data_IF_606123698177
#
_entry.id   IF_606123698177
#
_cell.length_a   1.000
_cell.length_b   1.000
_cell.length_c   1.000
_cell.angle_alpha   90.00
_cell.angle_beta   90.00
_cell.angle_gamma   90.00
#
_symmetry.space_group_name_H-M   'P 1'
#
loop_
_entity.id
_entity.type
_entity.pdbx_description
1 polymer ?
#
# COMPACT_ATOMS: atom_id res chain seq x y z
N UNK A 1 9.99 -32.21 -3.04
CA UNK A 1 9.54 -31.41 -1.55
C UNK A 1 9.78 -32.21 -0.24
N UNK A 2 10.23 -31.39 0.19
CA UNK A 2 11.07 -31.59 1.77
C UNK A 2 9.45 -31.71 2.75
N UNK A 3 9.02 -33.04 3.24
CA UNK A 3 7.68 -32.59 4.06
C UNK A 3 8.32 -32.06 5.12
N UNK A 4 7.86 -30.72 5.40
CA UNK A 4 8.15 -30.20 7.09
C UNK A 4 7.52 -30.54 7.72
N UNK A 5 7.92 -30.95 8.97
CA UNK A 5 6.97 -32.22 9.78
C UNK A 5 6.62 -30.85 10.50
N UNK A 6 5.44 -30.98 11.10
CA UNK A 6 4.55 -30.17 12.45
C UNK A 6 4.44 -28.75 11.37
N UNK A 7 4.26 -28.42 10.04
CA UNK A 7 3.78 -27.40 9.42
C UNK A 7 2.73 -27.59 9.14
N UNK A 8 1.51 -26.35 9.14
CA UNK A 8 0.02 -26.34 8.52
C UNK A 8 0.33 -25.51 8.02
N UNK A 9 -0.16 -25.25 6.80
CA UNK A 9 -1.03 -23.79 6.14
C UNK A 9 -2.67 -24.28 5.75
N UNK A 10 -3.00 -23.28 7.20
CA UNK A 10 -4.55 -23.47 7.73
C UNK A 10 -5.19 -22.61 6.48
N UNK A 11 -6.31 -22.36 5.81
CA UNK A 11 -7.00 -21.20 5.79
C UNK A 11 -7.26 -20.62 6.60
N UNK A 12 -7.54 -19.37 6.09
CA UNK A 12 -7.78 -18.24 7.35
C UNK A 12 -9.36 -17.88 7.63
N UNK A 13 -10.33 -17.96 8.87
CA UNK A 13 -11.79 -17.67 8.18
C UNK A 13 -11.29 -16.41 8.78
N UNK A 14 -12.51 -15.68 8.12
CA UNK A 14 -12.37 -14.06 8.14
C UNK A 14 -14.01 -14.35 8.98
N UNK A 15 -13.61 -13.65 10.22
CA UNK A 15 -14.88 -13.52 11.11
C UNK A 15 -15.78 -12.13 10.64
N UNK A 16 -17.09 -12.16 11.30
CA UNK A 16 -17.71 -11.31 10.69
C UNK A 16 -17.70 -10.24 11.75
N UNK A 17 -16.52 -10.43 12.95
CA UNK A 17 -16.52 -9.08 14.05
C UNK A 17 -15.19 -9.60 14.57
N UNK A 18 -14.56 -8.97 15.56
CA UNK A 18 -13.46 -9.94 16.47
C UNK A 18 -13.99 -10.19 17.36
N UNK A 19 -15.04 -10.02 17.89
CA UNK A 19 -15.49 -10.12 19.17
C UNK A 19 -16.22 -11.94 19.00
N UNK A 20 -16.28 -12.05 17.49
CA UNK A 20 -17.09 -13.82 16.84
C UNK A 20 -16.04 -14.50 17.73
N UNK A 21 -16.49 -15.85 17.94
CA UNK A 21 -16.12 -17.35 18.11
C UNK A 21 -14.99 -17.87 17.77
N UNK A 22 -15.12 -17.58 16.12
CA UNK A 22 -14.41 -18.36 14.93
C UNK A 22 -13.23 -16.76 14.96
N UNK A 23 -13.34 -15.69 16.10
CA UNK A 23 -11.79 -14.70 15.50
C UNK A 23 -10.69 -15.09 15.76
N UNK A 24 -10.49 -16.26 16.61
CA UNK A 24 -8.89 -16.27 17.52
C UNK A 24 -7.88 -16.57 16.11
N UNK A 25 -7.94 -16.90 15.26
CA UNK A 25 -6.95 -17.46 13.90
C UNK A 25 -7.05 -16.29 13.30
N UNK A 26 -8.14 -15.42 13.02
CA UNK A 26 -7.41 -14.06 12.67
C UNK A 26 -6.20 -12.98 13.58
N UNK A 27 -7.27 -12.57 15.00
CA UNK A 27 -6.67 -11.90 15.75
C UNK A 27 -4.99 -12.17 15.87
N UNK A 28 -4.95 -13.42 16.10
CA UNK A 28 -3.25 -13.94 16.03
C UNK A 28 -2.52 -14.10 14.94
N UNK A 29 -2.99 -14.10 13.94
CA UNK A 29 -2.48 -13.58 12.44
C UNK A 29 -2.19 -12.01 12.98
N UNK A 30 -2.97 -11.51 13.04
CA UNK A 30 -2.63 -9.66 13.16
C UNK A 30 -1.82 -9.11 14.49
N UNK A 31 -1.45 -10.09 15.23
CA UNK A 31 -0.79 -9.92 16.22
C UNK A 31 0.84 -10.38 15.82
N UNK A 32 0.81 -11.38 14.82
CA UNK A 32 1.80 -11.91 14.03
C UNK A 32 2.66 -10.84 13.17
N UNK A 33 1.26 -10.85 12.54
CA UNK A 33 1.61 -10.00 11.33
C UNK A 33 2.39 -8.60 11.98
N UNK A 34 2.10 -8.06 12.61
CA UNK A 34 2.32 -6.62 13.60
C UNK A 34 3.81 -7.21 13.96
N UNK A 35 4.42 -8.04 14.54
CA UNK A 35 5.94 -8.19 15.26
C UNK A 35 6.88 -8.42 13.95
N UNK A 36 6.22 -9.14 12.62
CA UNK A 36 6.76 -9.06 11.35
C UNK A 36 7.49 -8.02 10.47
N UNK A 37 6.27 -7.37 10.60
CA UNK A 37 6.40 -6.04 10.32
C UNK A 37 7.47 -4.53 11.39
N UNK A 38 7.39 -4.81 12.43
CA UNK A 38 8.39 -4.32 13.36
C UNK A 38 9.91 -5.25 12.99
N UNK A 39 9.86 -6.69 13.09
CA UNK A 39 11.22 -6.81 12.68
C UNK A 39 11.89 -6.70 11.39
N UNK A 40 11.05 -6.47 10.45
CA UNK A 40 11.98 -5.62 8.98
C UNK A 40 12.07 -4.39 9.44
N UNK A 41 11.29 -3.15 9.69
CA UNK A 41 11.35 -2.34 9.81
C UNK A 41 12.29 -1.25 11.08
N UNK A 42 12.15 -2.47 11.97
CA UNK A 42 12.66 -1.54 13.28
C UNK A 42 11.93 -0.91 14.40
N UNK A 43 10.38 -0.32 13.73
CA UNK A 43 9.67 0.72 14.64
C UNK A 43 8.21 -0.11 14.27
N UNK A 44 7.09 0.53 14.95
CA UNK A 44 5.71 -0.15 14.82
C UNK A 44 4.77 0.85 14.28
N UNK A 45 5.34 1.49 12.97
CA UNK A 45 4.04 2.64 12.44
C UNK A 45 3.45 1.55 11.18
N UNK A 46 3.56 0.39 10.64
CA UNK A 46 2.88 -0.44 9.92
C UNK A 46 1.52 -1.02 11.27
N UNK A 47 2.22 -0.93 12.28
CA UNK A 47 0.78 -2.00 13.15
C UNK A 47 -0.59 -1.22 13.04
N UNK A 48 -1.17 -2.36 13.19
CA UNK A 48 -2.81 -2.48 12.77
C UNK A 48 -3.17 -2.96 14.10
N UNK A 49 -4.64 -2.44 14.33
CA UNK A 49 -5.61 -3.21 15.37
C UNK A 49 -6.67 -4.32 14.58
N UNK A 50 -7.02 -5.73 14.93
CA UNK A 50 -7.39 -6.56 14.17
C UNK A 50 -8.95 -6.37 13.50
N UNK A 51 -9.30 -5.19 14.32
CA UNK A 51 -10.78 -4.77 13.65
C UNK A 51 -10.62 -3.95 13.07
N UNK A 52 -9.34 -3.26 13.17
CA UNK A 52 -9.22 -1.88 11.80
C UNK A 52 -8.73 -2.63 10.08
N UNK A 53 -8.33 -4.02 10.70
CA UNK A 53 -7.46 -4.79 10.01
C UNK A 53 -9.02 -5.55 8.96
N UNK A 54 -9.78 -6.00 9.78
CA UNK A 54 -10.85 -6.83 9.27
C UNK A 54 -11.23 -6.44 7.74
N UNK A 55 -12.21 -5.09 7.92
CA UNK A 55 -12.51 -4.81 6.56
C UNK A 55 -12.32 -5.10 5.56
N UNK A 56 -10.40 -4.87 5.41
CA UNK A 56 -9.38 -5.35 4.08
C UNK A 56 -10.09 -6.70 3.93
N UNK A 57 -10.24 -7.40 4.65
CA UNK A 57 -10.10 -9.22 4.91
C UNK A 57 -11.46 -9.97 4.30
N UNK A 58 -12.49 -8.36 4.32
CA UNK A 58 -13.81 -8.98 4.02
C UNK A 58 -13.77 -9.23 2.14
N UNK A 59 -14.86 -10.14 2.00
CA UNK A 59 -14.99 -10.62 0.38
C UNK A 59 -15.81 -9.36 -0.36
N UNK A 60 -15.17 -9.46 -1.48
CA UNK A 60 -15.61 -7.76 -2.07
C UNK A 60 -16.01 -8.72 -3.24
N UNK A 61 -16.76 -7.26 -4.60
CA UNK A 61 -16.60 -8.15 -5.82
C UNK A 61 -15.73 -7.85 -7.06
N UNK A 62 -14.70 -6.62 -6.30
CA UNK A 62 -13.22 -6.28 -6.81
C UNK A 62 -12.53 -7.43 -7.07
N UNK A 63 -12.19 -8.04 -5.86
CA UNK A 63 -10.97 -8.89 -5.87
C UNK A 63 -11.51 -10.49 -4.83
N UNK A 64 -10.60 -11.18 -5.29
CA UNK A 64 -10.75 -12.58 -4.60
C UNK A 64 -9.56 -12.57 -3.60
N UNK A 65 -9.65 -12.89 -2.18
CA UNK A 65 -8.78 -12.55 -1.41
C UNK A 65 -8.36 -14.12 -1.00
N UNK A 66 -7.38 -15.02 -1.20
CA UNK A 66 -7.28 -16.23 -0.46
C UNK A 66 -6.04 -16.01 0.44
N UNK A 67 -6.53 -16.65 1.88
CA UNK A 67 -5.34 -16.36 2.91
C UNK A 67 -5.31 -17.64 3.98
N UNK A 68 -4.19 -17.60 4.08
CA UNK A 68 -3.87 -18.38 5.37
C UNK A 68 -2.92 -18.03 6.20
N UNK A 69 -2.93 -18.78 7.51
CA UNK A 69 -1.59 -18.73 8.67
C UNK A 69 -1.06 -20.08 8.37
N UNK A 70 0.03 -19.70 8.75
CA UNK A 70 1.70 -20.38 8.56
C UNK A 70 1.80 -21.23 9.97
N UNK A 71 1.12 -22.68 10.66
CA UNK A 71 1.63 -23.40 11.87
C UNK A 71 2.63 -23.61 12.06
N UNK A 72 3.61 -23.63 12.71
CA UNK A 72 4.21 -24.44 13.19
C UNK A 72 4.20 -25.23 14.35
N UNK A 73 3.78 -26.64 15.14
CA UNK A 73 3.18 -26.98 15.91
C UNK A 73 2.15 -26.43 16.74
N UNK A 74 1.16 -26.25 15.87
CA UNK A 74 0.59 -25.23 16.63
C UNK A 74 0.47 -23.98 16.66
N UNK A 75 1.79 -23.61 16.62
CA UNK A 75 1.95 -21.81 17.02
C UNK A 75 1.61 -21.22 15.48
N UNK A 76 1.06 -20.28 15.26
CA UNK A 76 0.66 -18.91 14.32
C UNK A 76 2.63 -18.67 14.18
N UNK A 77 3.27 -18.78 13.12
CA UNK A 77 4.26 -18.25 13.00
C UNK A 77 4.60 -17.53 11.59
N UNK A 78 3.28 -17.39 11.10
CA UNK A 78 3.38 -15.87 10.21
C UNK A 78 1.73 -16.08 9.03
N UNK A 79 2.18 -15.56 7.98
CA UNK A 79 0.66 -16.08 6.60
C UNK A 79 1.01 -15.90 5.28
N UNK A 80 0.05 -16.26 4.63
CA UNK A 80 -0.03 -16.02 2.94
C UNK A 80 -0.62 -15.92 2.99
N UNK A 81 -1.03 -14.78 1.60
CA UNK A 81 -1.99 -14.24 0.97
C UNK A 81 -1.49 -14.36 -0.28
N UNK A 82 -2.93 -14.58 -0.75
CA UNK A 82 -2.84 -14.18 -2.87
C UNK A 82 -4.27 -13.48 -2.86
N UNK A 83 -4.40 -12.17 -3.71
CA UNK A 83 -4.84 -11.32 -4.13
C UNK A 83 -5.42 -11.65 -5.53
N UNK A 84 -6.47 -11.86 -6.03
CA UNK A 84 -6.88 -11.91 -7.30
C UNK A 84 -8.02 -10.84 -8.11
N UNK A 85 -7.30 -9.88 -8.51
CA UNK A 85 -8.37 -8.71 -8.67
C UNK A 85 -9.30 -9.25 -10.11
N UNK A 86 -10.12 -8.64 -10.28
CA UNK A 86 -11.46 -9.46 -10.94
C UNK A 86 -11.40 -8.40 -12.31
N UNK A 87 -11.07 -7.24 -12.35
CA UNK A 87 -10.89 -6.47 -13.40
C UNK A 87 -10.65 -6.84 -14.70
N UNK A 88 -11.22 -6.61 -15.88
CA UNK A 88 -11.19 -7.50 -16.96
C UNK A 88 -9.66 -7.10 -18.04
N UNK A 89 -9.17 -8.31 -18.34
CA UNK A 89 -7.74 -8.54 -18.80
C UNK A 89 -6.64 -8.85 -17.64
N UNK A 90 -6.77 -8.37 -16.55
CA UNK A 90 -6.37 -9.08 -14.99
C UNK A 90 -5.50 -10.27 -15.57
N UNK A 91 -4.20 -10.28 -15.40
CA UNK A 91 -3.69 -11.89 -15.94
C UNK A 91 -2.72 -12.19 -14.45
N UNK A 92 -2.30 -11.13 -13.66
CA UNK A 92 -1.95 -11.74 -12.42
C UNK A 92 -2.21 -11.12 -11.24
N UNK A 93 -1.74 -12.46 -10.38
CA UNK A 93 -2.15 -12.70 -8.73
C UNK A 93 -0.73 -12.04 -7.96
N UNK A 94 -1.65 -10.73 -7.18
CA UNK A 94 -0.49 -10.31 -5.99
C UNK A 94 -0.65 -11.36 -5.07
N UNK A 95 0.81 -11.20 -4.00
CA UNK A 95 0.62 -12.31 -3.07
C UNK A 95 1.90 -11.52 -2.23
N UNK A 96 1.46 -12.71 -1.00
CA UNK A 96 2.86 -12.39 0.36
C UNK A 96 3.11 -13.57 1.15
N UNK A 97 4.41 -13.72 1.57
CA UNK A 97 4.67 -14.13 1.97
C UNK A 97 5.52 -13.79 3.66
N UNK A 98 4.77 -13.84 4.68
CA UNK A 98 5.46 -13.09 5.96
C UNK A 98 5.53 -14.42 7.05
N UNK A 99 7.12 -14.05 7.39
CA UNK A 99 7.33 -15.18 8.67
C UNK A 99 8.12 -14.39 9.61
N UNK A 100 7.72 -15.14 10.61
CA UNK A 100 8.84 -14.57 11.73
C UNK A 100 10.17 -14.92 11.33
N UNK A 101 11.49 -13.91 11.66
CA UNK A 101 12.62 -13.97 11.49
C UNK A 101 12.78 -14.79 12.00
N UNK A 102 12.82 -15.54 13.21
CA UNK A 102 13.51 -17.25 14.27
C UNK A 102 12.62 -18.19 13.04
N UNK A 103 12.39 -18.11 12.02
CA UNK A 103 11.68 -19.81 11.42
C UNK A 103 12.26 -19.49 10.30
N UNK A 104 13.41 -18.66 9.85
CA UNK A 104 13.78 -18.36 8.87
C UNK A 104 14.88 -18.99 8.40
N UNK A 105 15.09 -19.87 6.98
CA UNK A 105 16.35 -20.70 6.54
C UNK A 105 15.99 -21.96 6.77
N UNK A 106 14.72 -22.42 7.33
CA UNK A 106 13.96 -24.13 7.52
C UNK A 106 13.28 -24.43 6.22
N UNK A 107 13.17 -23.66 5.18
CA UNK A 107 12.60 -24.07 3.96
C UNK A 107 10.80 -23.81 4.21
N UNK A 108 10.22 -23.19 5.14
CA UNK A 108 8.94 -22.87 5.04
C UNK A 108 8.20 -21.65 4.14
N UNK A 109 9.04 -20.85 3.79
CA UNK A 109 8.74 -19.72 2.82
C UNK A 109 8.82 -20.88 1.14
N UNK A 110 9.89 -21.52 0.80
CA UNK A 110 9.46 -22.34 0.00
C UNK A 110 8.56 -23.54 -0.53
N UNK A 111 7.87 -23.87 0.85
CA UNK A 111 6.67 -24.69 0.91
C UNK A 111 5.32 -23.78 0.57
N UNK A 112 5.77 -22.74 1.47
CA UNK A 112 4.37 -21.89 1.04
C UNK A 112 4.08 -21.18 -0.07
N UNK A 113 5.19 -21.13 -0.71
CA UNK A 113 5.59 -20.40 -2.08
C UNK A 113 4.47 -21.48 -3.09
N UNK A 114 4.78 -22.83 -3.09
CA UNK A 114 4.12 -23.55 -3.47
C UNK A 114 2.68 -23.49 -3.74
N UNK A 115 2.04 -23.44 -2.42
CA UNK A 115 0.57 -22.78 -2.60
C UNK A 115 0.38 -21.90 -2.95
N UNK A 116 1.15 -20.62 -3.13
CA UNK A 116 0.86 -19.14 -4.31
C UNK A 116 0.60 -19.54 -5.14
N UNK A 117 1.80 -20.61 -5.91
CA UNK A 117 1.96 -20.81 -7.15
C UNK A 117 0.60 -21.39 -7.43
N UNK A 118 0.48 -22.78 -6.80
CA UNK A 118 -0.92 -23.54 -7.28
C UNK A 118 -2.34 -22.63 -6.87
N UNK A 119 -2.30 -21.79 -6.52
CA UNK A 119 -3.61 -21.05 -6.18
C UNK A 119 -3.66 -20.32 -6.72
N UNK A 120 -2.73 -19.08 -7.57
CA UNK A 120 -2.90 -17.95 -8.95
C UNK A 120 -3.16 -19.27 -10.21
N UNK A 121 -2.27 -20.56 -10.51
CA UNK A 121 -3.10 -21.15 -11.75
C UNK A 121 -4.41 -21.89 -11.31
N UNK A 122 -5.03 -21.83 -10.58
CA UNK A 122 -6.04 -22.38 -10.03
C UNK A 122 -7.46 -21.19 -10.63
N UNK A 123 -6.98 -19.77 -10.01
CA UNK A 123 -7.78 -19.00 -10.61
C UNK A 123 -7.29 -17.94 -12.39
N UNK A 124 -6.45 -19.35 -12.62
CA UNK A 124 -6.24 -18.68 -14.37
C UNK A 124 -4.95 -17.33 -14.52
N UNK A 125 -4.75 -17.43 -13.18
CA UNK A 125 -3.30 -15.91 -12.82
C UNK A 125 -2.13 -16.90 -13.57
N UNK A 126 -1.04 -16.02 -14.77
CA UNK A 126 0.18 -16.37 -15.57
C UNK A 126 1.14 -15.24 -14.80
N UNK A 127 0.99 -14.16 -13.95
CA UNK A 127 1.59 -13.71 -13.74
C UNK A 127 1.38 -13.73 -11.92
N UNK A 128 2.59 -13.32 -11.22
CA UNK A 128 2.60 -12.93 -9.61
C UNK A 128 3.82 -12.16 -9.54
N UNK A 129 3.59 -11.32 -8.67
CA UNK A 129 3.95 -10.02 -8.35
C UNK A 129 3.74 -9.87 -6.75
N UNK A 130 4.78 -9.83 -5.91
CA UNK A 130 5.23 -9.11 -4.60
C UNK A 130 5.53 -7.81 -4.34
N UNK A 131 5.45 -7.41 -3.28
CA UNK A 131 6.67 -6.43 -2.78
C UNK A 131 7.15 -6.37 -1.48
N UNK A 132 8.59 -6.69 -1.18
CA UNK A 132 9.20 -6.22 -0.18
C UNK A 132 9.87 -5.54 -0.21
N UNK A 133 10.24 -5.03 1.31
CA UNK A 133 11.03 -4.11 2.17
C UNK A 133 12.02 -4.93 2.28
N UNK A 134 13.75 -4.31 1.88
CA UNK A 134 14.68 -4.88 1.95
C UNK A 134 15.93 -3.76 3.17
N UNK A 135 15.92 -3.75 4.36
CA UNK A 135 16.40 -3.24 5.14
C UNK A 135 18.13 -3.18 4.73
N UNK A 136 18.68 -2.27 5.06
CA UNK A 136 19.69 -1.52 3.93
C UNK A 136 20.92 -2.45 4.79
N UNK A 137 21.51 -2.52 3.84
CA UNK A 137 22.87 -3.80 3.90
C UNK A 137 23.88 -3.48 3.22
N UNK A 138 25.60 -3.43 3.96
CA UNK A 138 26.61 -3.30 3.14
C UNK A 138 27.01 -3.86 1.61
N UNK A 139 26.01 -5.05 1.53
CA UNK A 139 26.72 -6.56 0.88
C UNK A 139 25.91 -5.62 -0.75
N UNK A 140 26.32 -6.76 -1.39
CA UNK A 140 25.57 -6.75 -2.64
C UNK A 140 24.39 -6.32 -3.18
N UNK A 141 23.88 -5.66 -4.18
CA UNK A 141 22.89 -4.63 -4.62
C UNK A 141 22.44 -5.14 -5.83
N UNK A 142 21.20 -5.68 -6.21
CA UNK A 142 20.52 -5.79 -7.37
C UNK A 142 19.98 -4.25 -8.08
N UNK A 143 19.72 -3.99 -8.98
CA UNK A 143 19.05 -2.43 -9.56
C UNK A 143 18.33 -3.54 -10.74
N UNK A 144 16.95 -2.52 -10.40
CA UNK A 144 15.96 -2.79 -11.51
C UNK A 144 16.32 -2.82 -13.06
N UNK A 145 15.80 -3.08 -13.86
CA UNK A 145 15.62 -2.86 -15.33
C UNK A 145 14.91 -1.40 -15.73
N UNK A 146 14.43 -0.65 -14.85
CA UNK A 146 14.20 1.18 -14.49
C UNK A 146 15.19 1.65 -14.66
N UNK A 147 16.84 1.31 -14.11
CA UNK A 147 17.65 2.50 -13.69
C UNK A 147 17.15 2.98 -12.54
N UNK A 148 16.35 3.16 -11.64
CA UNK A 148 16.08 4.00 -10.35
C UNK A 148 15.96 3.04 -9.35
N UNK A 149 17.07 3.78 -8.25
CA UNK A 149 17.02 2.73 -6.82
C UNK A 149 17.70 1.36 -7.23
N UNK A 150 17.81 0.49 -5.84
CA UNK A 150 18.43 -0.66 -5.59
C UNK A 150 18.17 -1.23 -4.41
N UNK A 151 17.96 -2.17 -4.16
CA UNK A 151 17.60 -3.06 -3.25
C UNK A 151 18.91 -4.52 -2.69
N UNK A 152 19.29 -4.17 -1.37
CA UNK A 152 20.43 -5.29 -0.92
C UNK A 152 20.28 -6.83 -1.60
N UNK A 153 21.11 -7.34 -2.13
CA UNK A 153 20.83 -8.74 -2.50
C UNK A 153 20.90 -10.14 -0.84
N UNK A 154 19.74 -9.62 -0.23
CA UNK A 154 19.44 -10.25 1.09
C UNK A 154 18.98 -11.35 1.19
N UNK A 155 18.38 -11.52 2.39
CA UNK A 155 18.09 -13.07 2.55
C UNK A 155 16.46 -13.14 1.59
N UNK A 156 16.04 -11.86 1.33
CA UNK A 156 13.97 -12.17 1.26
C UNK A 156 14.15 -12.23 -0.57
N UNK A 157 15.22 -11.13 -1.14
CA UNK A 157 15.94 -11.01 -2.43
C UNK A 157 16.30 -12.26 -2.87
N UNK A 158 16.89 -13.17 -2.18
CA UNK A 158 17.70 -14.60 -2.57
C UNK A 158 17.05 -15.54 -2.81
N UNK A 159 15.46 -15.17 -1.75
CA UNK A 159 14.17 -15.94 -1.87
C UNK A 159 13.54 -15.74 -3.18
N UNK A 160 13.32 -14.64 -3.78
CA UNK A 160 12.89 -13.81 -4.82
C UNK A 160 13.12 -14.64 -5.83
N UNK A 161 14.59 -14.30 -6.31
CA UNK A 161 15.55 -15.15 -6.86
C UNK A 161 15.38 -16.63 -7.06
N UNK A 162 15.61 -17.32 -6.25
CA UNK A 162 15.81 -18.40 -5.76
C UNK A 162 14.16 -19.12 -6.43
N UNK A 163 13.01 -18.62 -6.44
CA UNK A 163 11.82 -18.82 -7.47
C UNK A 163 11.73 -18.33 -8.46
N UNK A 164 12.48 -17.80 -9.14
CA UNK A 164 12.55 -17.10 -10.56
C UNK A 164 12.08 -15.97 -11.14
N UNK A 165 11.91 -14.85 -9.48
CA UNK A 165 11.51 -13.64 -9.80
C UNK A 165 12.52 -12.99 -9.87
N UNK A 166 11.78 -11.43 -11.39
CA UNK A 166 13.34 -10.66 -11.77
C UNK A 166 12.58 -9.40 -10.67
N UNK A 167 13.52 -8.88 -10.08
CA UNK A 167 13.36 -7.63 -9.63
C UNK A 167 12.99 -6.37 -10.98
N UNK A 168 11.16 -5.91 -10.92
CA UNK A 168 11.27 -5.06 -11.71
C UNK A 168 11.10 -3.69 -11.49
N UNK A 169 11.19 -3.13 -10.65
CA UNK A 169 10.86 -1.88 -9.87
C UNK A 169 11.37 -1.63 -8.41
N UNK A 170 12.13 -0.46 -8.06
CA UNK A 170 12.22 -0.24 -6.70
C UNK A 170 11.19 0.75 -6.40
N UNK A 171 10.81 1.14 -4.80
CA UNK A 171 9.93 1.81 -4.58
C UNK A 171 10.40 2.08 -3.16
N UNK A 172 10.61 3.47 -2.88
CA UNK A 172 10.68 4.24 -1.81
C UNK A 172 10.12 4.75 -0.64
N UNK A 173 9.98 4.03 0.65
CA UNK A 173 9.16 4.56 1.47
C UNK A 173 10.30 5.57 1.95
N UNK A 174 9.01 6.92 2.48
CA UNK A 174 9.43 8.55 3.25
C UNK A 174 8.59 8.35 4.41
N UNK A 175 9.67 9.35 5.10
CA UNK A 175 9.05 9.94 6.38
C UNK A 175 8.70 11.26 6.46
N UNK A 176 7.58 11.96 6.77
CA UNK A 176 7.38 13.28 7.34
C UNK A 176 7.48 13.76 8.54
N UNK A 177 8.06 14.05 8.96
CA UNK A 177 7.84 14.76 10.94
C UNK A 177 7.04 15.47 10.77
N UNK A 178 5.67 15.41 11.55
CA UNK A 178 4.54 15.86 11.88
C UNK A 178 4.82 16.86 13.21
N UNK A 179 5.29 16.79 13.75
CA UNK A 179 6.27 17.12 14.90
C UNK A 179 7.06 18.29 14.44
N UNK A 180 7.76 18.23 13.59
CA UNK A 180 8.33 19.12 13.30
C UNK A 180 8.17 21.19 12.87
N UNK A 181 8.51 21.81 12.54
CA UNK A 181 8.07 23.32 11.82
C UNK A 181 7.44 22.82 10.30
N UNK A 182 6.62 23.57 10.47
CA UNK A 182 6.05 23.39 8.77
C UNK A 182 6.06 24.58 8.21
N UNK A 183 6.99 25.76 8.18
CA UNK A 183 7.32 26.57 7.35
C UNK A 183 7.58 26.32 5.72
N UNK A 184 7.90 25.68 5.83
CA UNK A 184 8.67 24.95 4.26
C UNK A 184 6.96 24.48 3.65
N UNK A 185 5.90 24.34 4.46
CA UNK A 185 4.61 23.42 3.81
C UNK A 185 4.03 24.46 3.40
N UNK A 186 3.87 25.85 4.53
CA UNK A 186 3.25 26.72 4.24
C UNK A 186 3.47 27.58 3.31
N UNK A 187 5.53 27.97 2.94
CA UNK A 187 5.77 28.79 1.74
C UNK A 187 5.62 27.75 0.30
N UNK A 188 5.71 26.38 0.63
CA UNK A 188 5.26 25.86 -0.40
C UNK A 188 3.51 25.78 -1.03
N UNK A 189 2.96 25.66 -0.32
CA UNK A 189 1.60 25.66 -0.49
C UNK A 189 1.54 27.13 -0.70
N UNK A 190 1.74 27.82 -0.45
CA UNK A 190 1.83 29.52 -0.96
C UNK A 190 2.08 29.58 -2.29
N UNK A 191 2.95 28.84 -2.88
CA UNK A 191 3.73 29.09 -4.36
C UNK A 191 3.08 28.16 -5.44
N UNK A 192 2.44 27.30 -4.22
CA UNK A 192 1.65 26.29 -5.69
C UNK A 192 0.68 27.04 -5.98
N UNK A 193 -0.23 27.91 -4.46
CA UNK A 193 -1.75 28.49 -4.55
C UNK A 193 -1.45 28.99 -5.89
N UNK A 194 -0.43 30.32 -6.09
CA UNK A 194 0.24 31.21 -6.73
C UNK A 194 0.06 30.73 -8.45
N UNK A 195 0.23 29.10 -8.22
CA UNK A 195 0.54 29.10 -9.57
C UNK A 195 -0.87 27.92 -9.98
N UNK A 196 -1.23 28.05 -8.92
CA UNK A 196 -3.04 27.21 -9.43
C UNK A 196 -4.05 28.29 -9.25
N UNK A 197 -4.09 29.32 -9.71
CA UNK A 197 -5.38 30.67 -9.23
C UNK A 197 -6.90 29.73 -10.06
N UNK A 198 -6.44 29.14 -11.12
CA UNK A 198 -8.11 28.83 -11.76
C UNK A 198 -8.42 27.59 -10.79
N UNK A 199 -7.85 26.89 -9.79
CA UNK A 199 -8.07 26.25 -8.92
C UNK A 199 -8.58 26.02 -7.93
N UNK A 200 -9.51 25.46 -6.71
CA UNK A 200 -9.53 25.73 -5.87
C UNK A 200 -9.36 24.55 -5.09
N UNK A 201 -8.72 23.90 -3.61
CA UNK A 201 -9.32 22.93 -2.66
C UNK A 201 -10.38 22.94 -2.33
N UNK A 202 -10.94 21.70 -2.23
CA UNK A 202 -11.48 20.84 -1.53
C UNK A 202 -11.50 19.91 -0.18
N UNK A 203 -12.06 19.63 0.58
CA UNK A 203 -11.60 18.18 1.22
C UNK A 203 -13.22 17.69 1.53
N UNK A 204 -12.65 16.36 2.04
CA UNK A 204 -13.54 15.56 2.47
C UNK A 204 -13.42 14.47 3.40
N UNK A 205 -14.01 14.11 4.12
CA UNK A 205 -13.64 12.44 4.79
C UNK A 205 -14.46 11.65 4.42
N UNK A 206 -14.41 10.44 4.79
CA UNK A 206 -15.31 9.50 4.39
C UNK A 206 -16.41 9.17 5.78
N UNK A 207 -17.73 9.47 4.92
CA UNK A 207 -18.17 8.66 3.26
C UNK A 207 -17.77 9.94 2.68
N UNK A 208 -17.37 9.71 1.19
CA UNK A 208 -17.16 10.54 0.57
C UNK A 208 -18.57 11.26 0.14
N UNK A 209 -19.10 12.81 -0.21
CA UNK A 209 -20.33 13.52 -0.67
C UNK A 209 -20.53 13.28 -1.93
N UNK A 210 -21.55 12.93 -1.74
CA UNK A 210 -21.93 12.51 -3.42
C UNK A 210 -22.14 13.42 -4.53
N UNK A 211 -21.42 15.01 -4.48
CA UNK A 211 -20.88 15.89 -5.18
C UNK A 211 -19.62 15.83 -5.78
N UNK A 212 -18.85 14.93 -5.48
CA UNK A 212 -17.35 14.61 -5.28
C UNK A 212 -17.04 13.31 -5.48
N UNK A 213 -18.20 12.10 -5.77
CA UNK A 213 -18.49 10.49 -6.33
C UNK A 213 -17.64 10.43 -7.40
N UNK A 214 -18.74 10.69 -8.73
CA UNK A 214 -17.76 10.68 -10.12
C UNK A 214 -16.59 11.04 -9.92
N UNK A 215 -16.36 12.34 -9.76
CA UNK A 215 -14.89 12.62 -9.87
C UNK A 215 -13.84 12.14 -9.17
N UNK A 216 -14.03 11.51 -8.36
CA UNK A 216 -13.06 11.00 -7.44
C UNK A 216 -13.03 9.63 -8.10
N UNK A 217 -13.86 8.95 -8.26
CA UNK A 217 -13.65 7.93 -8.91
C UNK A 217 -13.32 7.49 -10.27
N UNK A 218 -13.22 8.40 -10.65
CA UNK A 218 -12.65 9.06 -12.35
C UNK A 218 -11.16 9.03 -11.79
N UNK A 219 -10.62 9.88 -11.18
CA UNK A 219 -8.94 10.35 -10.74
C UNK A 219 -8.67 8.92 -10.05
N UNK A 220 -9.27 8.04 -9.17
CA UNK A 220 -8.71 6.75 -8.98
C UNK A 220 -8.84 5.70 -10.47
N UNK A 221 -9.59 5.30 -10.94
CA UNK A 221 -9.80 4.63 -11.99
C UNK A 221 -8.08 5.37 -13.02
N UNK A 222 -7.40 6.68 -12.82
CA UNK A 222 -6.59 6.89 -13.76
C UNK A 222 -5.35 6.50 -13.38
N UNK A 223 -5.25 5.99 -11.85
CA UNK A 223 -4.19 5.80 -11.24
C UNK A 223 -2.99 4.31 -12.12
N UNK A 224 -3.93 3.84 -12.20
CA UNK A 224 -3.52 2.12 -13.14
C UNK A 224 -2.77 2.51 -14.31
N UNK A 225 -2.61 3.60 -14.65
CA UNK A 225 -2.25 4.07 -15.92
C UNK A 225 -1.47 5.33 -16.14
N UNK A 226 -1.71 5.96 -15.11
CA UNK A 226 -0.85 7.54 -15.18
C UNK A 226 0.26 7.83 -14.19
N UNK A 227 0.41 6.89 -13.16
CA UNK A 227 1.72 5.89 -12.41
C UNK A 227 2.65 5.09 -13.21
N UNK A 228 4.32 5.56 -12.69
CA UNK A 228 5.05 4.37 -13.39
C UNK A 228 5.07 3.34 -12.35
N UNK A 229 4.68 2.28 -13.56
CA UNK A 229 4.62 0.92 -12.69
C UNK A 229 5.71 0.16 -13.29
N UNK A 230 6.63 0.59 -13.98
CA UNK A 230 7.66 -0.28 -14.50
C UNK A 230 7.20 -1.58 -15.39
N UNK A 231 8.04 -3.00 -15.18
CA UNK A 231 7.82 -3.95 -15.42
C UNK A 231 6.51 -4.57 -14.64
N UNK A 232 5.66 -4.42 -13.94
CA UNK A 232 4.62 -4.36 -13.39
C UNK A 232 3.59 -4.45 -14.16
N UNK A 233 2.32 -5.72 -13.73
CA UNK A 233 1.15 -6.10 -14.50
C UNK A 233 0.21 -5.27 -13.85
N UNK A 234 -0.56 -4.39 -14.11
CA UNK A 234 -2.00 -4.11 -13.56
C UNK A 234 -2.84 -3.91 -14.77
N UNK A 235 -3.99 -4.33 -13.93
CA UNK A 235 -5.08 -4.18 -15.22
C UNK A 235 -5.90 -3.06 -15.14
N UNK A 236 -6.44 -2.36 -15.81
CA UNK A 236 -7.43 -1.10 -15.71
C UNK A 236 -8.35 -1.09 -14.87
N UNK A 237 -8.13 -0.28 -13.90
CA UNK A 237 -9.31 -0.28 -12.58
C UNK A 237 -10.61 0.71 -13.15
N UNK A 238 -11.35 -0.19 -13.26
CA UNK A 238 -12.90 0.51 -13.53
C UNK A 238 -13.28 1.25 -11.58
N UNK A 239 -13.49 2.66 -11.67
CA UNK A 239 -13.95 2.92 -10.42
C UNK A 239 -15.41 3.32 -10.48
N UNK A 240 -16.53 3.44 -9.85
CA UNK A 240 -17.42 3.29 -10.02
C UNK A 240 -18.18 3.85 -8.56
N UNK A 241 -19.19 4.95 -8.24
CA UNK A 241 -19.81 4.85 -6.70
C UNK A 241 -19.72 4.03 -6.35
N UNK A 242 -19.90 2.54 -6.41
CA UNK A 242 -20.06 1.62 -5.75
C UNK A 242 -18.61 1.06 -5.01
N UNK A 243 -17.95 1.26 -5.70
CA UNK A 243 -16.44 0.96 -5.70
C UNK A 243 -15.60 1.63 -4.48
N UNK A 244 -16.53 3.21 -4.91
CA UNK A 244 -16.09 4.82 -3.67
C UNK A 244 -16.58 4.14 -2.74
N UNK A 245 -17.92 4.10 -2.20
CA UNK A 245 -18.66 3.60 -1.14
C UNK A 245 -18.23 2.43 -0.38
N UNK A 246 -17.54 1.06 -1.41
CA UNK A 246 -16.52 -0.16 -0.57
C UNK A 246 -15.20 0.70 -0.26
N UNK A 247 -14.47 1.44 -0.78
CA UNK A 247 -13.31 1.93 -0.36
C UNK A 247 -13.52 3.11 1.05
N UNK A 248 -15.10 3.72 0.95
CA UNK A 248 -14.70 4.84 2.40
C UNK A 248 -15.47 3.70 3.35
N UNK A 249 -15.78 2.74 3.17
CA UNK A 249 -16.37 1.90 3.99
C UNK A 249 -15.59 0.73 4.91
N UNK A 250 -13.91 0.75 4.34
CA UNK A 250 -12.90 0.17 4.56
C UNK A 250 -12.43 0.97 6.11
N UNK A 251 -12.41 2.88 5.99
CA UNK A 251 -12.42 3.40 6.77
C UNK A 251 -13.47 3.70 7.72
N UNK A 252 -14.37 3.65 7.59
CA UNK A 252 -15.49 4.02 8.22
C UNK A 252 -15.74 2.92 9.10
N UNK A 253 -15.95 1.80 9.03
CA UNK A 253 -16.18 0.42 9.51
C UNK A 253 -15.26 0.02 10.30
N UNK A 254 -13.57 0.55 10.16
CA UNK A 254 -12.45 0.34 11.29
C UNK A 254 -12.69 1.31 12.23
N UNK A 255 -13.55 2.38 11.76
CA UNK A 255 -13.02 3.67 12.50
C UNK A 255 -12.36 4.31 12.62
N UNK A 256 -11.41 4.28 11.43
CA UNK A 256 -10.14 5.01 10.99
C UNK A 256 -10.63 6.22 10.09
N UNK A 257 -9.35 7.27 10.67
CA UNK A 257 -9.62 8.46 9.78
C UNK A 257 -9.12 8.67 8.37
N UNK A 258 -9.59 8.99 7.41
CA UNK A 258 -9.48 9.58 6.16
C UNK A 258 -9.70 10.88 5.64
N UNK A 259 -8.62 11.88 5.05
CA UNK A 259 -8.61 12.62 4.48
C UNK A 259 -8.17 12.76 2.84
N UNK A 260 -9.63 13.06 2.24
CA UNK A 260 -9.16 13.04 0.96
C UNK A 260 -9.26 14.86 0.79
N UNK A 261 -7.43 15.22 0.08
CA UNK A 261 -7.58 16.33 0.01
C UNK A 261 -7.33 17.26 -1.96
N UNK A 262 -8.64 17.80 -2.34
CA UNK A 262 -8.56 17.56 -3.69
C UNK A 262 -8.47 18.83 -4.44
N UNK A 263 -7.99 19.11 -5.84
CA UNK A 263 -7.78 20.45 -6.56
C UNK A 263 -8.85 20.42 -7.31
N UNK A 264 -10.06 21.04 -7.37
CA UNK A 264 -11.21 21.56 -8.00
C UNK A 264 -10.89 22.79 -8.94
N UNK A 265 -10.80 21.89 -10.89
CA UNK A 265 -11.13 23.47 -11.12
C UNK A 265 -12.10 23.87 -11.53
N UNK A 266 -11.88 25.52 -11.18
CA UNK A 266 -13.14 26.37 -10.96
C UNK A 266 -14.34 26.67 -12.11
N UNK A 267 -13.85 26.29 -13.45
CA UNK A 267 -14.77 27.42 -14.70
C UNK A 267 -15.57 25.84 -14.52
N UNK A 268 -14.85 24.42 -14.52
CA UNK A 268 -15.75 23.44 -14.81
C UNK A 268 -16.01 22.62 -13.83
N UNK A 269 -15.99 22.46 -12.36
CA UNK A 269 -16.09 21.80 -11.03
C UNK A 269 -15.51 20.37 -11.23
N UNK A 270 -14.51 20.31 -12.24
CA UNK A 270 -13.83 18.94 -12.31
C UNK A 270 -12.96 18.86 -11.50
N UNK A 271 -12.53 17.38 -10.73
CA UNK A 271 -11.53 17.15 -9.54
C UNK A 271 -10.33 17.24 -10.69
N UNK A 272 -8.86 17.79 -10.29
CA UNK A 272 -8.07 17.48 -11.45
C UNK A 272 -6.86 16.93 -10.49
N UNK A 273 -6.70 16.93 -9.19
CA UNK A 273 -6.10 16.08 -8.34
C UNK A 273 -6.51 15.90 -7.20
N UNK A 274 -5.70 14.71 -6.49
CA UNK A 274 -6.24 14.32 -5.17
C UNK A 274 -5.09 13.74 -4.35
N UNK A 275 -4.68 13.82 -3.32
CA UNK A 275 -4.05 13.01 -1.92
C UNK A 275 -5.00 12.76 -0.64
N UNK A 276 -5.16 11.41 -0.14
CA UNK A 276 -5.09 10.94 0.75
C UNK A 276 -4.08 10.75 2.22
N UNK A 277 -4.61 11.57 3.06
CA UNK A 277 -4.21 10.84 4.58
C UNK A 277 -4.68 9.99 5.01
N UNK A 278 -4.41 8.65 5.88
CA UNK A 278 -5.17 7.76 6.78
C UNK A 278 -4.21 7.81 8.15
N UNK A 279 -5.12 7.75 9.29
CA UNK A 279 -4.50 7.27 10.36
C UNK A 279 -5.59 5.75 10.69
N UNK A 280 -4.90 5.10 12.04
CA UNK A 280 -5.94 4.25 13.03
C UNK A 280 -6.71 5.20 13.96
N UNK A 281 -7.41 4.06 14.79
CA UNK A 281 -8.41 5.31 15.60
C UNK A 281 -7.42 5.38 17.01
N UNK A 282 -6.27 5.37 17.32
CA UNK A 282 -5.29 5.39 17.67
C UNK A 282 -4.46 6.59 17.15
N UNK A 283 -5.14 8.12 17.36
CA UNK A 283 -4.22 9.04 16.38
C UNK A 283 -3.03 9.80 17.13
N UNK A 284 -2.04 9.14 18.21
CA UNK A 284 -1.01 9.12 18.72
C UNK A 284 0.17 8.08 17.75
N UNK A 285 -0.37 7.40 16.53
CA UNK A 285 0.21 6.29 15.93
C UNK A 285 0.52 7.23 14.45
N UNK A 286 1.41 6.41 13.69
CA UNK A 286 1.85 6.73 12.78
C UNK A 286 0.38 7.49 11.45
N UNK A 287 0.31 8.29 10.76
CA UNK A 287 0.02 8.37 9.61
C UNK A 287 0.64 7.90 8.41
N UNK A 288 -0.73 7.42 7.17
CA UNK A 288 0.10 6.93 6.16
C UNK A 288 -0.77 7.96 4.75
N UNK A 289 0.32 8.37 4.04
CA UNK A 289 -0.16 9.08 2.84
C UNK A 289 -0.46 8.24 2.04
N UNK A 290 -1.92 7.57 1.33
CA UNK A 290 -2.14 6.56 0.32
C UNK A 290 -1.99 7.71 -0.91
N UNK A 291 -2.66 6.93 -2.06
CA UNK A 291 -3.19 7.27 -3.19
C UNK A 291 -2.94 9.40 -3.23
N UNK A 292 -1.70 9.51 -4.16
CA UNK A 292 -1.81 10.88 -4.71
C UNK A 292 -1.70 10.90 -6.17
N UNK A 293 -2.73 11.43 -6.69
CA UNK A 293 -2.23 12.21 -8.31
C UNK A 293 -2.68 12.94 -9.09
N UNK A 294 -2.42 13.33 -10.01
CA UNK A 294 -2.66 15.12 -10.79
C UNK A 294 -2.99 14.33 -12.70
N UNK A 295 -3.96 14.24 -12.48
CA UNK A 295 -4.88 13.94 -13.70
C UNK A 295 -3.73 14.45 -15.34
N UNK A 296 -3.59 14.03 -15.95
CA UNK A 296 -2.23 14.65 -16.91
C UNK A 296 -2.60 16.04 -17.94
N UNK A 297 -3.85 16.08 -18.21
CA UNK A 297 -4.27 17.14 -19.12
C UNK A 297 -4.38 18.34 -17.74
N UNK A 298 -4.20 18.46 -16.46
CA UNK A 298 -3.35 19.53 -15.45
C UNK A 298 -2.33 19.46 -15.06
N UNK A 299 -1.43 18.56 -14.93
CA UNK A 299 -0.17 19.07 -15.06
C UNK A 299 0.51 20.22 -15.76
N UNK A 300 1.39 20.83 -14.54
CA UNK A 300 1.97 22.07 -14.60
C UNK A 300 1.38 22.95 -14.18
N UNK A 301 0.55 22.68 -13.26
CA UNK A 301 -0.04 23.76 -12.08
C UNK A 301 0.40 23.68 -10.48
N UNK A 302 1.41 22.95 -10.45
CA UNK A 302 1.60 22.50 -9.29
C UNK A 302 0.33 21.78 -7.95
N UNK A 303 -0.61 21.32 -9.02
CA UNK A 303 -1.11 20.68 -8.39
C UNK A 303 -1.31 19.59 -7.01
N UNK A 304 -0.60 18.97 -7.45
CA UNK A 304 0.59 17.65 -6.58
C UNK A 304 1.32 18.45 -5.18
N UNK A 305 1.98 19.58 -5.19
CA UNK A 305 2.16 20.10 -4.02
C UNK A 305 1.09 20.89 -3.80
N UNK A 306 0.22 21.29 -4.29
CA UNK A 306 -0.69 22.15 -3.60
C UNK A 306 -2.02 21.26 -2.84
N UNK A 307 -2.71 19.97 -3.43
CA UNK A 307 -2.76 19.22 -2.34
C UNK A 307 -2.38 18.30 -1.45
N UNK A 308 -0.88 17.98 -1.24
CA UNK A 308 0.01 17.55 -0.32
C UNK A 308 0.66 18.47 0.78
N UNK A 309 0.27 19.81 0.20
CA UNK A 309 0.49 20.70 1.63
C UNK A 309 -0.48 21.72 2.58
N UNK A 310 -1.85 21.55 1.23
CA UNK A 310 -3.05 21.37 2.16
C UNK A 310 -3.57 20.45 2.90
N UNK A 311 -3.56 18.80 2.48
CA UNK A 311 -3.63 18.05 3.28
C UNK A 311 -2.86 18.00 4.62
N UNK A 312 -1.44 17.89 4.41
CA UNK A 312 -1.19 18.14 5.52
C UNK A 312 -0.90 19.31 6.92
N UNK A 313 -1.62 20.40 6.06
CA UNK A 313 -1.86 21.57 6.80
C UNK A 313 -3.45 20.98 7.85
N UNK A 314 -4.19 20.45 7.18
CA UNK A 314 -5.42 20.50 7.51
C UNK A 314 -5.00 18.80 8.56
N UNK A 315 -3.89 18.23 8.38
CA UNK A 315 -3.70 16.94 9.02
C UNK A 315 -3.02 17.42 10.42
N UNK A 316 -2.69 18.20 10.71
CA UNK A 316 -2.01 18.75 12.00
C UNK A 316 -3.19 18.84 12.69
N UNK A 317 -4.03 19.11 12.38
CA UNK A 317 -5.56 19.92 13.38
C UNK A 317 -6.25 18.26 13.80
N UNK A 318 -6.03 17.46 12.76
CA UNK A 318 -7.06 16.09 12.84
C UNK A 318 -6.18 15.46 13.76
N UNK A 319 -4.72 15.12 13.63
CA UNK A 319 -3.62 14.16 14.60
C UNK A 319 -2.81 14.74 14.72
N UNK A 320 -2.87 15.54 15.64
CA UNK A 320 -2.02 16.45 16.05
C UNK A 320 -0.92 15.50 17.19
N UNK A 321 -0.86 15.03 17.58
CA UNK A 321 -0.28 14.27 18.49
C UNK A 321 0.23 12.67 17.49
N UNK A 322 0.16 12.43 16.07
CA UNK A 322 0.87 11.40 14.85
C UNK A 322 2.09 12.08 15.20
N UNK A 323 3.19 11.30 14.71
CA UNK A 323 4.34 11.49 15.08
C UNK A 323 5.18 11.64 13.74
N UNK A 324 4.39 11.27 12.54
CA UNK A 324 4.86 11.05 11.00
C UNK A 324 3.91 10.81 10.57
N UNK A 325 4.21 11.09 8.79
CA UNK A 325 3.71 10.80 7.47
C UNK A 325 4.60 9.73 6.86
N UNK A 326 3.68 8.66 6.40
CA UNK A 326 4.59 7.78 5.30
C UNK A 326 4.05 7.45 3.93
N UNK A 327 4.87 7.37 3.72
CA UNK A 327 4.34 7.38 1.70
C UNK A 327 5.80 6.34 1.18
N UNK A 328 4.69 5.96 -0.25
CA UNK A 328 5.46 4.94 -0.86
C UNK A 328 5.67 5.32 -2.36
N UNK A 329 6.33 5.39 -3.08
CA UNK A 329 6.73 5.99 -4.42
C UNK A 329 7.57 5.03 -5.21
N UNK A 330 7.11 4.65 -6.29
CA UNK A 330 8.35 4.09 -7.29
C UNK A 330 9.33 5.01 -7.40
N UNK A 331 10.32 4.92 -7.30
CA UNK A 331 11.88 5.47 -7.77
C UNK A 331 12.19 6.15 -8.96
N UNK A 332 11.50 5.86 -9.69
CA UNK A 332 11.59 6.49 -11.39
C UNK A 332 10.49 7.34 -10.89
N UNK A 333 9.34 7.75 -10.23
CA UNK A 333 8.26 8.41 -10.26
C UNK A 333 9.07 9.87 -9.51
N UNK A 334 10.27 10.40 -10.41
CA UNK A 334 10.74 11.61 -10.30
C UNK A 334 9.86 12.85 -9.66
N UNK A 335 8.97 13.08 -10.52
CA UNK A 335 7.87 14.29 -10.26
C UNK A 335 7.35 13.94 -8.82
N UNK A 336 6.75 13.18 -8.72
CA UNK A 336 6.48 12.97 -7.18
C UNK A 336 7.44 12.97 -5.71
N UNK A 337 8.26 12.42 -6.38
CA UNK A 337 9.35 12.05 -5.08
C UNK A 337 10.11 13.76 -5.20
N UNK A 338 10.23 14.16 -6.45
CA UNK A 338 10.57 15.93 -5.79
C UNK A 338 9.66 16.75 -5.09
N UNK A 339 8.44 16.54 -5.16
CA UNK A 339 7.54 17.03 -4.23
C UNK A 339 7.73 16.51 -3.06
N UNK A 340 7.71 15.80 -2.95
CA UNK A 340 8.13 15.19 -1.53
C UNK A 340 9.23 15.69 -0.27
N UNK A 341 10.38 15.88 -1.63
CA UNK A 341 11.83 15.72 -0.80
C UNK A 341 11.88 17.76 -0.51
N UNK A 342 10.90 18.32 -1.55
CA UNK A 342 10.53 19.64 -1.18
C UNK A 342 9.70 19.58 -0.20
N UNK A 343 8.71 19.39 0.39
CA UNK A 343 7.70 19.35 1.47
C UNK A 343 8.95 19.02 2.41
N UNK A 344 10.26 18.16 2.45
CA UNK A 344 10.84 17.61 3.65
C UNK A 344 10.37 16.19 3.74
N UNK A 345 9.96 14.73 3.09
CA UNK A 345 9.91 13.63 3.53
C UNK A 345 11.19 13.54 3.15
N UNK A 346 11.73 12.63 4.42
CA UNK A 346 12.81 11.60 3.74
C UNK A 346 12.92 10.07 3.77
N UNK A 347 13.34 9.51 3.07
CA UNK A 347 13.53 8.20 2.74
C UNK A 347 14.23 7.49 3.84
N UNK A 348 13.26 6.49 4.52
CA UNK A 348 13.53 5.69 5.46
C UNK A 348 13.53 4.14 5.00
N UNK A 349 13.39 3.59 3.97
CA UNK A 349 13.13 2.39 3.72
C UNK A 349 12.98 2.16 1.73
N UNK A 350 13.02 0.82 1.35
CA UNK A 350 13.29 0.95 0.17
C UNK A 350 12.60 -0.77 0.14
N UNK A 351 11.57 -0.87 -0.90
CA UNK A 351 11.17 -1.90 -1.91
C UNK A 351 11.49 -2.49 -2.54
N UNK A 352 11.14 -4.02 -3.25
CA UNK A 352 11.35 -3.98 -4.54
C UNK A 352 10.09 -4.57 -4.40
N UNK A 353 10.04 -4.62 -5.76
CA UNK A 353 8.94 -5.01 -7.08
C UNK A 353 9.12 -6.20 -7.68
N UNK A 354 8.64 -7.75 -7.27
CA UNK A 354 9.00 -8.66 -8.00
C UNK A 354 8.29 -8.84 -8.59
N UNK A 355 8.47 -9.46 -10.15
CA UNK A 355 7.61 -10.54 -10.61
C UNK A 355 8.06 -11.34 -11.42
N UNK A 356 7.11 -13.01 -11.57
CA UNK A 356 7.28 -13.78 -12.38
C UNK A 356 6.54 -14.37 -13.30
N UNK A 357 6.65 -14.29 -14.18
CA UNK A 357 5.28 -15.04 -15.42
C UNK A 357 6.00 -16.57 -15.14
N UNK A 358 3.92 -17.31 -15.19
CA UNK A 358 4.20 -18.52 -14.87
C UNK A 358 4.51 -19.49 -16.02
N UNK A 359 4.76 -20.33 -16.67
CA UNK A 359 4.75 -21.25 -17.74
C UNK A 359 3.02 -21.57 -17.83
N UNK A 360 3.12 -21.66 -18.94
CA UNK A 360 0.99 -22.06 -19.32
C UNK A 360 1.24 -23.81 -19.55
#
# INVERSE_FOLDING_TARGET
>A
MTTITGLELRPLVIPESIDSPDAADFVEMVRVRNEIYREISGHGDEAIAPDELLPHYRPNAYETRCSWIVLDQDEVIGRVGVDIPHDEGSNAAFWLIELLRRTWGRGIGSAAYELVERTAREHGRTVLQSWAEHPASDGPRLTPPTGFGSVPEDHVARFYLGHGYTLEQVERSSAFDLTGPFDEVERLRAVAEAASSDYRVVQWGAPTPAEYVDGYAWMKSRMSTDTPTGAMEFAEETWDAARIAEHDAKYTDAGRTLLVTAAQHIATGELCAFNELVIGKDLTEASHQEDTLVLKEHRGHKLGTLVKCAGLMAWRDIAPASPRVITYNAEENRPMLDINEAIGFVPIAYDGAWKKVLDV
#
